data_IF_384048131870
#
_entry.id   IF_384048131870
#
_cell.length_a   1.000
_cell.length_b   1.000
_cell.length_c   1.000
_cell.angle_alpha   90.00
_cell.angle_beta   90.00
_cell.angle_gamma   90.00
#
_symmetry.space_group_name_H-M   'P 1'
#
loop_
_entity.id
_entity.type
_entity.pdbx_description
1 polymer ?
#
# COMPACT_ATOMS: atom_id res chain seq x y z
N UNK A 1 -24.92 -12.25 -25.70
CA UNK A 1 -23.64 -11.49 -24.72
C UNK A 1 -23.57 -10.50 -23.30
N UNK A 2 -24.96 -9.66 -23.51
CA UNK A 2 -24.82 -8.42 -22.59
C UNK A 2 -25.09 -9.21 -21.11
N UNK A 3 -25.91 -10.23 -21.04
CA UNK A 3 -26.35 -11.08 -20.00
C UNK A 3 -25.52 -12.04 -18.91
N UNK A 4 -24.65 -12.57 -19.94
CA UNK A 4 -23.78 -13.21 -19.47
C UNK A 4 -22.38 -12.52 -18.25
N UNK A 5 -22.26 -10.75 -18.67
CA UNK A 5 -21.50 -10.38 -18.19
C UNK A 5 -21.97 -9.78 -17.40
N UNK A 6 -23.58 -9.45 -17.17
CA UNK A 6 -23.87 -8.99 -15.87
C UNK A 6 -24.40 -10.38 -14.59
N UNK A 7 -24.18 -11.63 -14.60
CA UNK A 7 -24.38 -13.04 -14.14
C UNK A 7 -22.95 -12.75 -13.59
N UNK A 8 -22.11 -12.64 -14.54
CA UNK A 8 -20.64 -12.79 -13.82
C UNK A 8 -20.43 -11.45 -12.38
N UNK A 9 -20.79 -10.46 -12.78
CA UNK A 9 -20.29 -9.31 -11.63
C UNK A 9 -21.43 -9.57 -10.51
N UNK A 10 -22.63 -10.10 -10.48
CA UNK A 10 -23.11 -10.48 -9.46
C UNK A 10 -22.70 -11.46 -8.20
N UNK A 11 -21.55 -12.28 -8.40
CA UNK A 11 -21.00 -13.66 -7.89
C UNK A 11 -19.72 -13.29 -7.21
N UNK A 12 -19.14 -12.60 -7.30
CA UNK A 12 -17.57 -12.17 -6.43
C UNK A 12 -16.84 -10.79 -6.98
N UNK A 13 -17.36 -9.80 -6.10
CA UNK A 13 -16.32 -8.51 -6.05
C UNK A 13 -14.91 -9.18 -6.58
N UNK A 14 -13.98 -8.35 -7.42
CA UNK A 14 -12.34 -8.66 -7.32
C UNK A 14 -11.28 -8.51 -6.05
N UNK A 15 -10.95 -9.18 -6.06
CA UNK A 15 -10.23 -8.52 -4.42
C UNK A 15 -9.58 -7.45 -4.45
N UNK A 16 -9.25 -7.14 -5.87
CA UNK A 16 -8.37 -5.70 -6.63
C UNK A 16 -8.60 -4.85 -7.64
N UNK A 17 -9.39 -4.07 -7.90
CA UNK A 17 -9.46 -3.27 -9.17
C UNK A 17 -8.69 -2.30 -9.40
N UNK A 18 -7.62 -2.65 -10.47
CA UNK A 18 -7.15 -2.00 -11.17
C UNK A 18 -7.67 -0.46 -12.26
N UNK A 19 -7.85 1.21 -11.54
CA UNK A 19 -8.37 1.65 -12.55
C UNK A 19 -7.76 2.69 -13.37
N UNK A 20 -6.53 2.35 -12.97
CA UNK A 20 -5.31 3.43 -13.68
C UNK A 20 -3.80 3.14 -13.05
N UNK A 21 -2.96 3.97 -13.83
CA UNK A 21 -1.57 4.42 -14.00
C UNK A 21 -1.36 6.05 -13.84
N UNK A 22 -1.19 6.69 -13.56
CA UNK A 22 -0.72 8.27 -13.38
C UNK A 22 0.53 8.12 -13.22
N UNK A 23 1.01 9.08 -14.47
CA UNK A 23 2.87 9.67 -14.28
C UNK A 23 2.70 11.02 -14.54
N UNK A 24 2.64 11.54 -13.51
CA UNK A 24 3.03 13.08 -13.10
C UNK A 24 4.27 13.79 -13.43
N UNK A 25 4.73 14.82 -14.35
CA UNK A 25 5.94 15.36 -14.21
C UNK A 25 5.90 16.22 -12.98
N UNK A 26 7.33 16.13 -12.53
CA UNK A 26 7.48 17.54 -11.56
C UNK A 26 8.65 18.28 -12.06
N UNK A 27 8.18 19.22 -12.62
CA UNK A 27 9.04 20.28 -13.38
C UNK A 27 9.19 21.39 -12.84
N UNK A 28 9.18 21.13 -11.06
CA UNK A 28 9.76 22.56 -10.55
C UNK A 28 10.45 21.44 -9.34
N UNK A 29 9.82 20.37 -8.68
CA UNK A 29 10.08 20.30 -7.34
C UNK A 29 9.24 18.61 -6.83
N UNK A 30 10.06 17.27 -6.74
CA UNK A 30 9.28 16.32 -6.31
C UNK A 30 8.31 16.68 -5.22
N UNK A 31 8.28 18.00 -4.18
CA UNK A 31 7.74 18.24 -3.47
C UNK A 31 6.79 18.49 -4.10
N UNK A 32 6.55 19.52 -5.02
CA UNK A 32 5.13 20.46 -5.68
C UNK A 32 4.38 19.12 -6.20
N UNK A 33 5.13 17.96 -7.16
CA UNK A 33 4.92 17.19 -7.94
C UNK A 33 4.03 16.12 -6.99
N UNK A 34 4.00 16.19 -5.78
CA UNK A 34 3.86 15.39 -4.96
C UNK A 34 2.16 15.52 -4.37
N UNK A 35 1.98 16.81 -4.10
CA UNK A 35 1.37 17.71 -3.85
C UNK A 35 0.22 17.93 -4.64
N UNK A 36 0.22 18.04 -6.01
CA UNK A 36 0.12 17.83 -6.91
C UNK A 36 -0.73 16.95 -7.47
N UNK A 37 -0.07 15.86 -7.12
CA UNK A 37 -0.35 14.30 -7.41
C UNK A 37 -1.69 14.21 -6.03
N UNK A 38 -1.34 14.60 -5.09
CA UNK A 38 -2.36 14.13 -4.02
C UNK A 38 -3.80 14.92 -3.44
N UNK A 39 -3.52 16.36 -4.08
CA UNK A 39 -4.73 16.99 -4.96
C UNK A 39 -5.51 16.52 -5.87
N UNK A 40 -5.31 15.67 -7.08
CA UNK A 40 -6.02 15.23 -8.01
C UNK A 40 -6.70 13.88 -7.70
N UNK A 41 -5.99 13.55 -7.04
CA UNK A 41 -6.30 11.90 -6.48
C UNK A 41 -7.31 12.20 -5.26
N UNK A 42 -7.66 13.64 -4.68
CA UNK A 42 -8.46 13.96 -3.31
C UNK A 42 -9.57 14.40 -4.15
N UNK A 43 -9.36 15.22 -5.23
CA UNK A 43 -10.34 15.62 -6.06
C UNK A 43 -10.98 14.41 -6.77
N UNK A 44 -10.56 13.15 -7.17
CA UNK A 44 -11.08 11.94 -7.79
C UNK A 44 -11.72 11.39 -6.80
N UNK A 45 -10.79 10.83 -6.06
CA UNK A 45 -11.38 10.17 -4.62
C UNK A 45 -11.28 10.51 -3.20
N UNK A 46 -12.01 11.23 -2.59
CA UNK A 46 -12.15 12.19 -1.97
C UNK A 46 -11.52 11.43 -0.15
N UNK A 47 -12.44 10.24 -0.21
CA UNK A 47 -12.20 9.32 1.07
C UNK A 47 -10.70 8.05 0.44
N UNK A 48 -9.92 8.40 -0.30
CA UNK A 48 -8.80 7.41 -0.54
C UNK A 48 -8.03 7.49 0.87
N UNK A 49 -7.34 6.21 1.24
CA UNK A 49 -6.23 5.89 1.72
C UNK A 49 -4.96 5.60 0.85
N UNK A 50 -3.89 6.16 1.14
CA UNK A 50 -2.63 6.93 0.21
C UNK A 50 -1.42 6.01 0.91
N UNK A 51 -0.49 5.14 0.25
CA UNK A 51 1.13 5.32 0.82
C UNK A 51 1.45 5.67 -0.48
N UNK A 52 2.71 6.50 -0.05
CA UNK A 52 3.57 7.02 -0.56
C UNK A 52 5.04 6.48 -0.05
N UNK A 53 5.49 5.49 -1.71
CA UNK A 53 7.10 5.38 -1.32
C UNK A 53 8.31 6.09 -0.49
N UNK A 54 8.37 5.65 0.57
CA UNK A 54 9.52 6.97 1.03
C UNK A 54 10.96 6.21 0.97
N UNK A 55 11.04 4.80 0.31
CA UNK A 55 12.66 4.57 0.18
C UNK A 55 13.57 5.35 -0.31
N UNK A 56 12.83 6.44 -1.38
CA UNK A 56 14.29 7.59 -1.76
C UNK A 56 13.10 9.09 -1.35
N UNK A 57 14.25 10.18 -1.17
CA UNK A 57 13.90 11.45 -0.56
C UNK A 57 12.68 11.32 0.73
N UNK A 58 12.84 10.43 2.00
CA UNK A 58 12.12 10.14 3.07
C UNK A 58 11.64 11.52 3.50
N UNK A 59 12.26 12.20 3.52
CA UNK A 59 12.61 13.51 4.14
C UNK A 59 11.17 14.52 3.47
N UNK A 60 11.49 14.84 2.32
CA UNK A 60 10.21 15.32 1.27
C UNK A 60 8.92 14.40 1.72
N UNK A 61 9.11 13.13 1.49
CA UNK A 61 7.77 12.00 1.34
C UNK A 61 7.22 12.08 3.11
N UNK A 62 7.99 11.82 4.00
CA UNK A 62 7.62 12.47 5.41
C UNK A 62 6.53 13.98 5.60
N UNK A 63 7.63 15.12 5.29
CA UNK A 63 6.93 16.87 5.18
C UNK A 63 5.88 16.31 4.92
N UNK A 64 5.71 16.16 2.90
CA UNK A 64 4.06 15.87 2.24
C UNK A 64 3.04 14.88 3.16
N UNK A 65 3.70 14.18 3.27
CA UNK A 65 2.29 13.19 4.22
C UNK A 65 1.88 13.69 5.08
N UNK A 66 2.52 14.49 6.03
CA UNK A 66 2.43 15.23 7.15
C UNK A 66 1.33 16.17 7.25
N UNK A 67 0.42 17.05 6.22
CA UNK A 67 -0.43 17.33 6.25
C UNK A 67 -1.71 17.06 5.49
N UNK A 68 -1.21 15.63 4.95
CA UNK A 68 -2.21 14.99 4.10
C UNK A 68 -3.17 14.20 5.00
N UNK A 69 -4.49 14.29 5.40
CA UNK A 69 -5.38 13.29 5.94
C UNK A 69 -5.49 11.77 4.96
N UNK A 70 -5.14 10.52 5.95
CA UNK A 70 -5.00 9.41 5.39
C UNK A 70 -4.01 9.09 3.94
N UNK A 71 -2.84 9.83 4.38
CA UNK A 71 -2.12 9.45 3.17
C UNK A 71 -0.44 9.62 4.60
N UNK A 72 -0.05 8.47 3.95
CA UNK A 72 1.13 7.73 4.78
C UNK A 72 2.62 7.49 4.11
N UNK A 73 3.75 7.79 4.79
CA UNK A 73 4.98 7.17 4.06
C UNK A 73 5.22 5.74 3.97
N UNK A 74 5.36 5.03 3.31
CA UNK A 74 5.57 3.57 3.14
C UNK A 74 6.97 3.26 3.25
N UNK A 75 7.59 2.04 3.66
CA UNK A 75 8.95 1.79 3.72
C UNK A 75 9.07 0.20 3.38
N UNK A 76 9.46 0.25 1.76
CA UNK A 76 9.63 -1.42 1.65
C UNK A 76 10.86 -2.09 2.53
N UNK A 77 10.95 -3.36 2.99
CA UNK A 77 11.65 -4.05 3.74
C UNK A 77 11.82 -5.25 2.93
N UNK A 78 13.11 -5.60 2.49
CA UNK A 78 13.12 -7.15 1.83
C UNK A 78 13.61 -8.00 2.93
N UNK A 79 12.48 -8.74 3.12
CA UNK A 79 12.31 -10.35 3.91
C UNK A 79 12.47 -11.25 3.46
N UNK A 80 13.66 -11.59 3.39
CA UNK A 80 14.26 -13.36 2.63
C UNK A 80 14.23 -14.05 3.29
N UNK A 81 14.60 -15.71 2.98
CA UNK A 81 14.50 -16.57 4.00
C UNK A 81 16.28 -16.80 5.03
N UNK A 82 17.01 -15.94 4.46
CA UNK A 82 17.78 -15.58 5.66
C UNK A 82 17.84 -14.87 6.66
N UNK A 83 16.59 -13.92 6.44
CA UNK A 83 15.86 -12.77 8.00
C UNK A 83 15.43 -13.23 8.74
N UNK A 84 16.27 -13.40 10.26
CA UNK A 84 15.29 -13.60 11.91
C UNK A 84 14.45 -13.09 11.42
N UNK A 85 13.56 -12.39 11.31
CA UNK A 85 12.68 -11.76 11.94
C UNK A 85 12.01 -10.77 10.46
N UNK A 86 10.61 -10.85 10.58
CA UNK A 86 9.39 -10.25 9.73
C UNK A 86 9.53 -8.67 10.50
N UNK A 87 8.70 -8.04 9.27
CA UNK A 87 8.28 -6.27 10.04
C UNK A 87 7.36 -6.93 10.98
N UNK A 88 6.60 -7.27 10.63
CA UNK A 88 5.17 -8.22 11.16
C UNK A 88 5.51 -8.84 12.92
N UNK A 89 6.81 -9.30 12.69
CA UNK A 89 7.45 -9.67 14.23
C UNK A 89 7.90 -8.61 15.32
N UNK A 90 8.52 -7.90 15.13
CA UNK A 90 9.14 -6.85 15.40
C UNK A 90 7.95 -5.39 15.78
N UNK A 91 7.00 -6.00 16.70
CA UNK A 91 5.51 -5.02 16.92
C UNK A 91 6.26 -4.02 18.79
N UNK A 92 5.59 -3.41 18.69
CA UNK A 92 5.75 -2.11 19.49
C UNK A 92 4.31 -2.14 20.50
N UNK A 93 4.00 -1.68 21.18
CA UNK A 93 2.86 -1.44 21.66
C UNK A 93 2.17 -0.29 21.12
N UNK A 94 0.88 -0.01 20.22
CA UNK A 94 0.65 0.76 19.63
C UNK A 94 0.26 0.56 18.12
N UNK A 95 1.47 -0.76 17.73
CA UNK A 95 1.37 -1.10 16.36
C UNK A 95 0.09 -1.52 15.53
N UNK A 96 0.13 -1.36 14.47
CA UNK A 96 -1.02 -1.99 14.12
C UNK A 96 -0.67 -3.05 13.00
N UNK A 97 -0.85 -4.07 12.69
CA UNK A 97 -0.09 -5.18 12.00
C UNK A 97 -1.05 -6.23 11.14
N UNK A 98 -0.57 -6.63 9.93
CA UNK A 98 -1.28 -7.26 8.78
C UNK A 98 -0.95 -8.24 8.63
N UNK A 99 -0.70 -8.73 7.32
CA UNK A 99 0.10 -10.43 6.89
C UNK A 99 1.28 -9.92 6.25
N UNK A 100 1.26 -8.76 5.77
CA UNK A 100 2.79 -8.48 5.07
C UNK A 100 3.07 -6.79 5.58
N UNK A 101 2.59 -6.44 6.36
CA UNK A 101 2.98 -5.03 6.73
C UNK A 101 2.85 -5.06 8.39
N UNK A 102 3.15 -3.61 8.64
CA UNK A 102 3.23 -2.93 10.24
C UNK A 102 2.83 -1.46 9.93
N UNK A 103 1.92 -1.05 10.62
CA UNK A 103 1.85 0.70 10.78
C UNK A 103 1.82 0.61 12.00
N UNK A 104 3.34 1.71 12.06
CA UNK A 104 3.75 2.49 13.50
C UNK A 104 3.63 3.81 13.41
N UNK A 105 3.33 4.21 14.83
CA UNK A 105 3.74 5.53 15.03
C UNK A 105 4.88 5.68 15.73
N UNK A 106 5.70 6.93 15.31
CA UNK A 106 6.36 7.61 16.14
C UNK A 106 6.38 8.46 17.29
N UNK A 107 6.49 7.80 18.40
CA UNK A 107 6.47 8.84 19.44
C UNK A 107 6.87 10.42 19.37
N UNK A 108 8.05 10.32 19.15
CA UNK A 108 8.70 11.65 19.21
C UNK A 108 8.69 12.85 17.92
N UNK A 109 8.18 12.34 16.82
CA UNK A 109 7.85 12.77 15.51
C UNK A 109 6.24 12.76 15.35
N UNK A 110 5.64 12.01 16.26
CA UNK A 110 4.19 11.90 15.94
C UNK A 110 3.70 11.51 14.51
N UNK A 111 4.16 11.07 13.28
CA UNK A 111 4.09 10.26 12.02
C UNK A 111 3.75 9.23 12.44
N UNK A 112 3.28 8.76 11.62
CA UNK A 112 2.65 7.75 11.56
C UNK A 112 3.37 6.56 10.04
N UNK A 113 3.97 5.69 10.18
CA UNK A 113 4.43 5.21 8.85
C UNK A 113 4.11 3.69 8.60
N UNK A 114 4.10 2.79 7.42
CA UNK A 114 3.88 1.48 7.22
C UNK A 114 5.55 0.95 6.99
N UNK A 115 5.86 0.01 7.30
CA UNK A 115 6.58 -0.82 6.76
C UNK A 115 5.64 -1.98 6.28
N UNK A 116 6.65 -2.10 5.17
CA UNK A 116 6.05 -3.54 4.16
C UNK A 116 6.95 -4.50 4.19
N UNK A 117 6.85 -5.87 4.34
CA UNK A 117 7.59 -6.85 3.60
C UNK A 117 7.27 -7.06 2.29
N UNK A 118 8.31 -6.89 1.26
CA UNK A 118 8.06 -6.33 -0.42
C UNK A 118 8.01 -7.73 -0.93
N UNK A 119 8.87 -8.81 -0.57
CA UNK A 119 8.45 -10.40 -0.58
C UNK A 119 7.25 -10.76 -0.72
N UNK A 120 6.77 -10.66 0.76
CA UNK A 120 5.22 -11.13 1.31
C UNK A 120 4.28 -10.48 0.32
N UNK A 121 4.35 -9.51 0.02
CA UNK A 121 2.93 -8.51 -0.34
C UNK A 121 3.43 -8.67 -1.77
N UNK A 122 4.75 -9.08 -2.73
CA UNK A 122 4.60 -9.17 -4.00
C UNK A 122 3.85 -10.67 -4.22
N UNK A 123 4.09 -11.25 -3.49
CA UNK A 123 3.70 -12.92 -3.60
C UNK A 123 2.00 -12.73 -3.63
N UNK A 124 2.06 -12.06 -2.28
CA UNK A 124 -0.07 -11.94 -2.26
C UNK A 124 -0.60 -11.30 -3.79
N UNK A 125 0.65 -10.51 -4.18
CA UNK A 125 0.00 -9.95 -5.66
C UNK A 125 -0.21 -10.69 -6.67
N UNK A 126 1.07 -11.72 -6.47
CA UNK A 126 1.05 -12.58 -7.46
C UNK A 126 0.09 -13.64 -7.45
N UNK A 127 -0.45 -13.97 -6.44
CA UNK A 127 -1.41 -14.51 -5.94
C UNK A 127 -2.98 -14.62 -6.61
N UNK A 128 -3.03 -13.02 -6.16
CA UNK A 128 -4.73 -12.65 -6.83
C UNK A 128 -4.53 -12.61 -8.55
N UNK A 129 -3.13 -12.57 -8.75
CA UNK A 129 -2.94 -12.51 -10.67
C UNK A 129 -3.87 -14.16 -10.97
N UNK A 130 -2.86 -14.78 -10.52
CA UNK A 130 -2.87 -15.98 -10.42
C UNK A 130 -4.55 -16.72 -10.07
N UNK A 131 -5.05 -16.63 -9.03
CA UNK A 131 -6.58 -16.51 -8.99
C UNK A 131 -7.86 -15.59 -9.48
N UNK A 132 -7.28 -14.84 -10.61
CA UNK A 132 -7.93 -14.23 -11.28
C UNK A 132 -8.81 -13.42 -10.27
N UNK A 133 -8.25 -12.95 -9.68
CA UNK A 133 -9.20 -11.71 -8.49
C UNK A 133 -8.73 -10.63 -8.73
N UNK A 134 -7.78 -10.11 -9.90
CA UNK A 134 -7.43 -9.09 -10.41
C UNK A 134 -8.39 -8.64 -11.70
N UNK A 135 -9.12 -6.91 -11.46
CA UNK A 135 -9.57 -6.52 -12.32
C UNK A 135 -8.80 -5.74 -12.70
N UNK A 136 -8.48 -5.21 -14.24
CA UNK A 136 -7.98 -4.17 -15.05
C UNK A 136 -8.55 -3.14 -15.56
N UNK A 137 -9.09 -1.63 -15.66
CA UNK A 137 -10.03 -1.55 -16.42
C UNK A 137 -9.58 -1.20 -17.98
N UNK A 138 -10.41 -1.26 -19.19
CA UNK A 138 -9.58 -1.07 -20.15
C UNK A 138 -9.20 0.33 -20.65
N UNK A 139 -9.42 1.00 -19.95
CA UNK A 139 -8.45 2.52 -20.24
C UNK A 139 -7.03 2.56 -19.55
N UNK A 140 -6.64 1.33 -19.03
CA UNK A 140 -5.34 1.03 -19.03
C UNK A 140 -4.38 1.14 -19.82
N UNK A 141 -3.21 1.30 -20.18
CA UNK A 141 -1.81 0.98 -21.29
C UNK A 141 -1.97 -0.40 -21.00
N UNK A 142 -2.30 -1.47 -21.25
CA UNK A 142 -2.35 -3.38 -20.83
C UNK A 142 -0.62 -3.09 -21.43
N UNK A 143 -0.03 -3.42 -22.09
CA UNK A 143 1.23 -3.47 -22.78
C UNK A 143 2.29 -2.80 -22.07
N UNK A 144 2.33 -1.33 -21.04
CA UNK A 144 2.96 -1.15 -20.29
C UNK A 144 2.72 -1.78 -18.95
N UNK A 145 1.61 -1.82 -18.33
CA UNK A 145 1.38 -2.53 -17.38
C UNK A 145 2.03 -3.79 -17.21
N UNK A 146 1.78 -4.07 -18.32
CA UNK A 146 2.04 -5.82 -18.38
C UNK A 146 3.54 -6.03 -17.82
N UNK A 147 4.36 -5.33 -18.78
CA UNK A 147 5.83 -5.18 -18.93
C UNK A 147 6.11 -4.75 -17.71
N UNK A 148 6.02 -4.51 -16.63
CA UNK A 148 5.98 -3.71 -15.32
C UNK A 148 5.91 -4.57 -14.38
N UNK A 149 4.33 -5.02 -14.46
CA UNK A 149 3.90 -6.41 -13.93
C UNK A 149 4.74 -8.00 -13.87
N UNK A 150 5.48 -7.80 -15.11
CA UNK A 150 6.44 -8.89 -15.83
C UNK A 150 7.73 -8.93 -15.11
N UNK A 151 8.35 -7.54 -14.58
CA UNK A 151 9.35 -7.25 -14.60
C UNK A 151 10.61 -8.22 -13.85
N UNK A 152 9.70 -8.51 -12.74
CA UNK A 152 10.44 -9.35 -11.25
C UNK A 152 10.19 -11.03 -11.84
N UNK A 153 10.68 -11.46 -11.18
CA UNK A 153 10.86 -12.90 -10.82
C UNK A 153 10.76 -13.56 -9.24
N UNK A 154 9.60 -14.15 -8.93
CA UNK A 154 9.95 -14.90 -7.76
C UNK A 154 10.20 -16.23 -7.74
N UNK A 155 11.29 -16.51 -6.56
CA UNK A 155 11.97 -17.68 -6.57
C UNK A 155 11.49 -18.03 -5.33
N UNK A 156 11.71 -19.47 -5.25
CA UNK A 156 10.72 -19.95 -3.93
C UNK A 156 12.35 -20.46 -3.24
N UNK A 157 11.99 -19.49 -1.94
CA UNK A 157 13.54 -20.00 -1.18
C UNK A 157 13.79 -20.12 0.29
N UNK A 158 14.10 -21.27 0.86
CA UNK A 158 14.22 -21.51 2.22
C UNK A 158 15.54 -21.48 2.65
N UNK A 159 15.41 -21.36 4.22
CA UNK A 159 16.70 -21.24 5.50
C UNK A 159 15.93 -22.14 6.76
N UNK A 160 17.04 -22.41 7.55
CA UNK A 160 16.38 -22.93 8.60
C UNK A 160 15.56 -21.62 9.39
N UNK A 161 15.57 -20.17 9.28
CA UNK A 161 14.80 -19.31 9.54
C UNK A 161 13.22 -19.22 9.25
N UNK A 162 12.79 -19.50 7.76
CA UNK A 162 12.04 -19.54 7.22
C UNK A 162 12.14 -20.11 5.42
N UNK A 163 10.63 -20.49 5.34
CA UNK A 163 10.66 -20.91 4.02
C UNK A 163 9.67 -19.16 3.37
N UNK A 164 9.87 -18.43 1.91
CA UNK A 164 9.21 -17.49 1.56
C UNK A 164 9.76 -17.37 -0.43
N UNK A 165 9.03 -16.78 -0.67
CA UNK A 165 9.65 -16.41 -2.15
C UNK A 165 10.14 -15.27 -2.22
N UNK A 166 11.65 -15.27 -2.84
CA UNK A 166 12.41 -13.91 -2.53
C UNK A 166 12.30 -13.30 -4.00
N UNK A 167 11.37 -12.13 -4.15
CA UNK A 167 11.40 -11.30 -5.56
C UNK A 167 12.59 -10.56 -6.05
N UNK A 168 12.84 -10.76 -7.45
CA UNK A 168 14.42 -9.88 -7.78
C UNK A 168 13.66 -9.00 -9.30
N UNK A 169 14.55 -7.77 -8.93
CA UNK A 169 14.07 -7.30 -10.60
C UNK A 169 14.58 -7.84 -11.65
N UNK A 170 14.34 -8.27 -12.79
CA UNK A 170 14.89 -8.60 -13.94
C UNK A 170 15.99 -7.31 -14.42
N UNK A 171 17.13 -7.65 -14.96
CA UNK A 171 18.30 -6.99 -15.75
C UNK A 171 17.38 -6.00 -16.70
N UNK A 172 17.77 -4.67 -16.43
CA UNK A 172 16.80 -3.59 -17.52
C UNK A 172 15.35 -3.38 -17.72
N UNK A 173 14.73 -3.64 -16.66
CA UNK A 173 13.76 -3.78 -16.43
C UNK A 173 13.48 -2.64 -15.05
N UNK A 174 12.11 -2.11 -15.77
CA UNK A 174 11.46 -1.45 -14.60
C UNK A 174 10.27 -2.08 -13.63
N UNK A 175 10.05 -1.90 -12.45
CA UNK A 175 8.96 -2.30 -11.59
C UNK A 175 7.96 -1.40 -11.13
N UNK A 176 7.87 -0.18 -11.48
CA UNK A 176 7.12 1.23 -10.51
C UNK A 176 5.83 0.84 -10.68
N UNK A 177 5.10 0.25 -11.62
CA UNK A 177 3.69 -0.46 -11.44
C UNK A 177 3.29 -1.53 -10.71
N UNK A 178 4.31 -2.26 -10.56
CA UNK A 178 4.50 -3.39 -9.38
C UNK A 178 4.14 -3.25 -8.35
N UNK A 179 5.22 -1.84 -7.74
CA UNK A 179 5.37 -1.42 -6.38
C UNK A 179 4.45 -0.66 -6.49
N UNK A 180 3.51 -0.05 -6.85
CA UNK A 180 2.46 0.63 -6.56
C UNK A 180 1.19 -0.25 -6.60
N UNK A 181 0.95 -1.21 -7.31
CA UNK A 181 0.04 -2.00 -6.75
C UNK A 181 0.25 -2.91 -5.67
N UNK A 182 1.37 -3.14 -5.36
CA UNK A 182 1.77 -3.69 -3.95
C UNK A 182 1.47 -2.91 -2.72
N UNK A 183 1.98 -1.44 -2.91
CA UNK A 183 1.27 -0.24 -2.17
C UNK A 183 -0.05 -0.52 -2.10
N UNK A 184 -0.82 -0.27 -2.94
CA UNK A 184 -2.48 0.08 -3.34
C UNK A 184 -3.25 -1.52 -2.61
N UNK A 185 -2.60 -2.66 -2.51
CA UNK A 185 -2.77 -4.30 -1.71
C UNK A 185 -2.93 -3.61 -0.28
N UNK A 186 -1.92 -3.30 -0.07
CA UNK A 186 -1.35 -2.43 1.65
C UNK A 186 -2.38 -2.10 1.83
N UNK A 187 -2.55 -0.64 1.41
CA UNK A 187 -3.81 0.53 1.75
C UNK A 187 -4.83 0.16 2.08
N UNK A 188 -5.72 -0.99 1.08
CA UNK A 188 -6.44 -1.46 1.19
C UNK A 188 -6.45 -2.23 2.68
N UNK A 189 -5.78 -3.38 2.73
CA UNK A 189 -5.54 -3.95 3.84
C UNK A 189 -5.71 -3.51 5.15
N UNK A 190 -4.96 -2.21 5.17
CA UNK A 190 -4.81 -1.50 6.35
C UNK A 190 -6.30 -0.47 6.61
N UNK A 191 -6.56 -0.05 5.63
CA UNK A 191 -8.27 0.28 5.25
C UNK A 191 -8.99 -0.22 6.33
N UNK A 192 -9.47 -1.96 5.82
CA UNK A 192 -10.52 -2.90 6.33
C UNK A 192 -9.89 -3.17 7.43
N UNK A 193 -9.04 -3.28 7.99
CA UNK A 193 -8.51 -3.30 9.36
C UNK A 193 -9.02 -2.10 10.48
N UNK A 194 -8.59 -1.21 9.58
CA UNK A 194 -9.29 0.11 10.62
C UNK A 194 -10.73 -0.01 10.82
N UNK A 195 -11.64 0.07 9.69
CA UNK A 195 -12.42 0.18 9.74
C UNK A 195 -13.37 -1.00 10.32
N UNK A 196 -12.91 -2.40 10.35
CA UNK A 196 -13.46 -3.37 11.25
C UNK A 196 -12.78 -3.32 12.68
N UNK A 197 -11.84 -2.34 13.16
CA UNK A 197 -11.82 -2.40 14.52
C UNK A 197 -12.99 -0.87 14.68
N UNK A 198 -13.16 0.27 14.40
CA UNK A 198 -13.98 1.07 14.69
C UNK A 198 -15.62 0.69 15.05
N UNK A 199 -16.19 -0.50 13.88
CA UNK A 199 -17.17 -1.13 14.21
C UNK A 199 -17.46 -2.20 15.37
N UNK A 200 -16.24 -2.42 16.12
CA UNK A 200 -15.99 -3.78 17.09
C UNK A 200 -15.71 -2.61 18.68
N UNK A 201 -15.73 -1.13 18.77
CA UNK A 201 -15.58 -0.87 19.72
C UNK A 201 -16.64 -0.31 20.84
N UNK A 202 -17.03 -1.19 21.62
CA UNK A 202 -17.32 -1.26 22.53
C UNK A 202 -16.10 -1.18 24.13
N UNK A 203 -14.94 -0.78 23.94
CA UNK A 203 -13.85 -1.76 24.48
C UNK A 203 -12.39 -0.79 24.18
N UNK A 204 -11.62 -0.20 25.41
CA UNK A 204 -11.02 1.37 25.47
C UNK A 204 -9.95 1.48 24.72
N UNK A 205 -9.28 0.40 24.34
CA UNK A 205 -7.58 0.08 24.12
C UNK A 205 -7.24 0.27 22.47
N UNK A 206 -8.61 0.46 21.54
CA UNK A 206 -8.39 0.38 20.15
C UNK A 206 -7.73 2.03 19.66
N UNK A 207 -8.32 3.07 20.35
CA UNK A 207 -8.52 4.70 20.22
C UNK A 207 -7.58 5.21 19.87
N UNK A 208 -6.43 5.11 20.08
CA UNK A 208 -5.59 5.89 20.15
C UNK A 208 -5.07 6.51 18.29
N UNK A 209 -5.64 5.47 17.32
CA UNK A 209 -5.33 5.64 16.31
C UNK A 209 -6.78 6.71 15.52
N UNK A 210 -7.94 6.60 16.28
CA UNK A 210 -8.65 7.30 15.78
C UNK A 210 -9.18 8.47 16.54
N UNK A 211 -8.20 8.68 17.99
CA UNK A 211 -8.49 9.86 18.78
C UNK A 211 -7.38 10.62 17.62
N UNK A 212 -6.11 10.27 17.55
CA UNK A 212 -4.64 11.09 17.11
C UNK A 212 -5.69 11.25 15.76
N UNK A 213 -6.32 10.55 14.76
CA UNK A 213 -6.70 11.17 13.92
C UNK A 213 -7.99 12.43 13.96
N UNK A 214 -8.50 12.66 15.12
CA UNK A 214 -10.15 12.95 15.70
C UNK A 214 -9.06 14.16 15.99
N UNK A 215 -8.03 14.06 16.85
CA UNK A 215 -7.63 15.46 17.27
C UNK A 215 -6.45 15.89 16.29
N UNK A 216 -6.28 15.89 15.03
CA UNK A 216 -5.54 16.32 14.46
C UNK A 216 -6.43 17.27 13.56
N UNK A 217 -8.05 16.73 12.93
CA UNK A 217 -8.71 17.50 12.55
C UNK A 217 -9.14 18.55 12.90
N UNK A 218 -9.34 18.57 14.73
CA UNK A 218 -9.67 19.85 15.36
C UNK A 218 -8.26 20.74 15.54
N UNK A 219 -7.02 20.38 15.50
CA UNK A 219 -6.25 21.78 15.11
C UNK A 219 -5.82 22.23 13.70
N UNK A 220 -6.63 21.99 12.98
CA UNK A 220 -6.18 22.54 11.84
C UNK A 220 -7.91 23.31 11.32
N UNK A 221 -8.79 23.67 12.13
CA UNK A 221 -9.63 24.12 11.62
C UNK A 221 -9.43 25.46 12.75
N UNK A 222 -8.53 25.83 13.63
CA UNK A 222 -8.49 26.98 14.02
C UNK A 222 -7.32 27.39 13.43
#
# INVERSE_FOLDING_TARGET
>A
WPEQHANYYSATRPALSLEGFYRIAAPQSIERGLHDLLAQLRARYPNSFVLVDAGYRSDIVSSVTAVHDRVYPAYGRYVGARSKSSVVELTKPGDVTGSAWRMTRDPDRATTSVLIDTNRAKTSVANLFASSSVEIARTVDAPVVIEHLTSETGVATQSIWRQCVEWSLLPARENHYFDCLVGALVAREIFDSLESSSSSVSDSSSNWLLEGLLRYRARTML
#
